data_IF_147794372884
#
_entry.id   IF_147794372884
#
_cell.length_a   1.000
_cell.length_b   1.000
_cell.length_c   1.000
_cell.angle_alpha   90.00
_cell.angle_beta   90.00
_cell.angle_gamma   90.00
#
_symmetry.space_group_name_H-M   'P 1'
#
loop_
_entity.id
_entity.type
_entity.pdbx_description
1 polymer ?
#
# COMPACT_ATOMS: atom_id res chain seq x y z
N UNK A 1 -24.53 11.34 14.77
CA UNK A 1 -24.01 12.04 15.90
C UNK A 1 -22.36 12.78 15.72
N UNK A 2 -23.12 13.98 16.23
CA UNK A 2 -21.82 15.19 16.27
C UNK A 2 -20.40 15.46 16.46
N UNK A 3 -19.67 14.03 16.74
CA UNK A 3 -18.52 14.05 16.29
C UNK A 3 -17.66 13.73 15.48
N UNK A 4 -16.88 14.31 14.92
CA UNK A 4 -15.98 14.05 14.20
C UNK A 4 -14.78 13.06 13.93
N UNK A 5 -14.95 12.18 13.30
CA UNK A 5 -14.39 10.95 13.42
C UNK A 5 -13.09 10.96 12.19
N UNK A 6 -12.17 11.13 12.69
CA UNK A 6 -10.66 11.05 11.49
C UNK A 6 -9.41 9.88 11.93
N UNK A 7 -9.53 9.13 10.76
CA UNK A 7 -7.97 8.05 11.30
C UNK A 7 -7.52 7.88 9.81
N UNK A 8 -6.01 8.16 10.46
CA UNK A 8 -5.03 7.61 9.34
C UNK A 8 -5.25 5.73 9.60
N UNK A 9 -4.72 5.26 7.73
CA UNK A 9 -4.79 4.00 7.98
C UNK A 9 -3.41 3.01 7.10
N UNK A 10 -3.25 2.32 7.58
CA UNK A 10 -2.04 1.64 6.21
C UNK A 10 -3.03 1.39 4.99
N UNK A 11 -2.20 1.15 3.83
CA UNK A 11 -2.80 1.37 2.97
C UNK A 11 -2.62 -0.37 2.10
N UNK A 12 -2.73 -1.50 3.38
CA UNK A 12 -2.90 -2.83 3.08
C UNK A 12 -3.69 -3.03 3.84
N UNK A 13 -4.60 -2.13 4.55
CA UNK A 13 -5.92 -2.00 5.25
C UNK A 13 -7.62 -2.93 4.67
N UNK A 14 -7.80 -2.98 5.03
CA UNK A 14 -9.67 -3.71 4.37
C UNK A 14 -10.38 -2.28 4.40
N UNK A 15 -11.00 -1.57 3.50
CA UNK A 15 -11.87 -0.54 3.47
C UNK A 15 -13.21 -0.65 3.41
N UNK A 16 -13.82 -0.95 4.21
CA UNK A 16 -15.05 -1.13 4.29
C UNK A 16 -16.40 -0.37 4.31
N UNK A 17 -17.28 -0.97 3.92
CA UNK A 17 -18.06 0.07 3.62
C UNK A 17 -18.37 0.37 5.03
N UNK A 18 -18.64 0.02 6.13
CA UNK A 18 -18.89 0.39 7.61
C UNK A 18 -17.89 1.38 8.18
N UNK A 19 -16.62 1.17 7.95
CA UNK A 19 -15.64 2.25 8.28
C UNK A 19 -15.66 3.26 7.39
N UNK A 20 -16.29 3.44 6.33
CA UNK A 20 -16.39 4.84 5.09
C UNK A 20 -17.51 5.10 5.65
N UNK A 21 -18.94 4.61 6.05
CA UNK A 21 -20.26 5.13 6.40
C UNK A 21 -19.65 5.94 8.23
N UNK A 22 -18.80 5.45 8.92
CA UNK A 22 -18.91 5.77 10.54
C UNK A 22 -17.52 6.71 10.23
N UNK A 23 -16.77 7.15 9.41
CA UNK A 23 -15.81 8.25 9.47
C UNK A 23 -16.27 9.34 8.60
N UNK A 24 -15.76 10.71 8.99
CA UNK A 24 -15.95 12.01 8.69
C UNK A 24 -14.53 12.16 7.48
N UNK A 25 -13.57 11.29 8.17
CA UNK A 25 -11.88 11.70 7.06
C UNK A 25 -11.30 10.60 7.52
N UNK A 26 -10.85 10.01 6.21
CA UNK A 26 -9.84 8.74 5.82
C UNK A 26 -8.63 9.16 5.51
N UNK A 27 -7.51 8.79 5.14
CA UNK A 27 -6.29 9.02 4.51
C UNK A 27 -5.58 7.81 5.04
N UNK A 28 -5.02 7.14 3.79
CA UNK A 28 -4.18 5.98 4.06
C UNK A 28 -2.59 6.51 3.72
N UNK A 29 -1.32 5.95 4.16
CA UNK A 29 -0.02 6.35 4.05
C UNK A 29 -0.22 6.38 2.31
N UNK A 30 0.80 6.67 1.53
CA UNK A 30 1.07 6.78 0.33
C UNK A 30 2.36 5.96 0.04
N UNK A 31 3.22 5.31 0.96
CA UNK A 31 4.49 4.80 0.34
C UNK A 31 4.28 3.69 0.94
N UNK A 32 4.75 2.39 0.27
CA UNK A 32 5.40 1.36 0.30
C UNK A 32 6.51 1.08 -0.01
N UNK A 33 7.24 0.91 0.57
CA UNK A 33 7.34 0.88 2.28
C UNK A 33 7.28 2.32 2.90
N UNK A 34 6.21 1.56 4.10
CA UNK A 34 6.12 3.19 5.12
C UNK A 34 6.97 3.85 5.57
N UNK A 35 7.24 4.94 4.60
CA UNK A 35 8.45 5.81 5.23
C UNK A 35 7.29 7.51 5.40
N UNK A 36 6.24 7.33 5.40
CA UNK A 36 5.56 8.71 5.28
C UNK A 36 4.02 9.10 6.29
N UNK A 37 4.27 7.51 7.08
CA UNK A 37 3.19 7.31 8.36
C UNK A 37 3.25 8.75 9.54
N UNK A 38 4.20 9.50 9.40
CA UNK A 38 4.37 10.50 10.22
C UNK A 38 3.23 11.95 9.71
N UNK A 39 4.01 12.12 8.46
CA UNK A 39 3.65 12.93 7.38
C UNK A 39 2.18 13.19 7.42
N UNK A 40 2.10 11.75 7.50
CA UNK A 40 0.07 11.80 6.68
C UNK A 40 -0.63 11.72 7.98
N UNK A 41 -0.12 10.59 9.26
CA UNK A 41 -0.64 11.57 10.94
C UNK A 41 -0.85 13.19 10.57
N UNK A 42 -0.15 13.96 10.56
CA UNK A 42 -0.04 15.40 10.30
C UNK A 42 -1.22 15.83 9.57
N UNK A 43 -0.84 15.33 8.28
CA UNK A 43 -2.35 15.64 7.13
C UNK A 43 -3.71 15.45 7.88
N UNK A 44 -3.71 13.82 8.28
CA UNK A 44 -5.24 14.11 8.68
C UNK A 44 -5.21 14.76 9.89
N UNK A 45 -4.51 15.26 10.63
CA UNK A 45 -4.97 16.09 11.98
C UNK A 45 -5.14 17.34 11.58
N UNK A 46 -4.50 18.19 10.24
CA UNK A 46 -4.83 19.88 9.64
C UNK A 46 -5.83 19.51 9.44
N UNK A 47 -6.61 18.50 8.61
CA UNK A 47 -8.12 18.14 7.63
C UNK A 47 -8.78 18.24 8.90
N UNK A 48 -8.78 17.08 9.74
CA UNK A 48 -9.81 17.80 11.58
C UNK A 48 -9.77 18.69 11.64
N UNK A 49 -8.81 19.56 12.39
CA UNK A 49 -8.75 20.80 12.81
C UNK A 49 -9.54 21.89 12.36
N UNK A 50 -9.69 21.79 10.55
CA UNK A 50 -9.81 22.54 9.54
C UNK A 50 -11.63 21.93 9.85
N UNK A 51 -11.80 20.82 9.85
CA UNK A 51 -13.16 20.38 10.02
C UNK A 51 -14.18 20.75 11.15
N UNK A 52 -12.73 21.17 12.48
CA UNK A 52 -13.70 20.98 13.63
C UNK A 52 -13.80 22.93 13.82
N UNK A 53 -13.10 23.19 12.89
CA UNK A 53 -13.48 24.95 12.61
C UNK A 53 -14.54 25.40 11.58
N UNK A 54 -15.05 24.29 11.17
CA UNK A 54 -15.71 24.51 10.25
C UNK A 54 -15.67 25.55 8.74
N UNK A 55 -14.07 25.04 8.80
CA UNK A 55 -13.45 25.71 7.79
C UNK A 55 -13.47 24.66 6.39
N UNK A 56 -13.89 23.50 6.64
CA UNK A 56 -14.17 22.60 5.36
C UNK A 56 -15.06 21.70 5.73
N UNK A 57 -16.15 21.10 5.18
CA UNK A 57 -16.90 19.59 4.99
C UNK A 57 -16.44 18.81 4.50
N UNK A 58 -15.51 17.56 4.67
CA UNK A 58 -15.22 16.57 4.43
C UNK A 58 -15.93 15.86 3.72
N UNK A 59 -16.11 14.97 2.52
CA UNK A 59 -16.84 14.20 1.93
C UNK A 59 -16.40 12.82 1.54
N UNK A 60 -16.28 11.65 1.82
CA UNK A 60 -15.53 10.63 1.77
C UNK A 60 -16.69 10.40 0.08
N UNK A 61 -15.78 9.61 -1.43
CA UNK A 61 -15.77 9.08 -2.21
C UNK A 61 -15.24 7.72 -2.39
N UNK A 62 -15.36 6.30 -2.73
CA UNK A 62 -14.40 5.96 -3.04
C UNK A 62 -14.74 4.61 -4.38
N UNK A 63 -14.02 4.06 -5.13
CA UNK A 63 -14.21 3.51 -5.76
C UNK A 63 -13.40 2.23 -5.64
N UNK A 64 -14.15 0.87 -5.98
CA UNK A 64 -13.53 -0.16 -5.93
C UNK A 64 -12.79 -0.47 -7.34
N UNK A 65 -11.14 -0.96 -7.54
CA UNK A 65 -10.59 -1.86 -9.08
C UNK A 65 -11.03 -3.28 -9.12
N UNK A 66 -11.54 -3.65 -7.95
CA UNK A 66 -12.21 -5.30 -8.26
C UNK A 66 -10.57 -5.87 -8.83
N UNK A 67 -9.40 -6.11 -8.37
CA UNK A 67 -8.18 -6.28 -8.43
C UNK A 67 -7.56 -6.96 -6.74
N UNK A 68 -6.09 -7.40 -6.90
CA UNK A 68 -5.57 -8.04 -5.93
C UNK A 68 -3.93 -7.71 -6.71
N UNK A 69 -2.90 -7.33 -6.32
CA UNK A 69 -2.11 -7.11 -6.85
C UNK A 69 -0.83 -6.26 -5.59
N UNK A 70 0.34 -6.22 -6.18
CA UNK A 70 1.12 -5.49 -5.34
C UNK A 70 1.93 -4.62 -5.85
N UNK A 71 2.04 -3.04 -4.75
CA UNK A 71 1.67 -1.50 -5.12
C UNK A 71 3.10 -1.15 -4.72
N UNK A 72 4.37 -1.55 -4.95
CA UNK A 72 6.16 -0.79 -4.61
C UNK A 72 5.65 0.42 -5.21
N UNK A 73 6.23 1.26 -4.26
CA UNK A 73 5.61 2.45 -4.58
C UNK A 73 7.16 3.39 -4.82
N UNK A 74 8.10 2.89 -4.44
CA UNK A 74 9.32 2.88 -4.68
C UNK A 74 10.02 3.44 -5.70
N UNK A 75 9.08 2.64 -6.70
CA UNK A 75 9.84 2.72 -8.25
C UNK A 75 8.26 2.62 -9.43
N UNK A 76 8.53 3.05 -10.64
CA UNK A 76 7.47 2.67 -11.56
C UNK A 76 7.35 1.29 -11.48
N UNK A 77 5.74 1.58 -12.16
CA UNK A 77 4.66 2.49 -12.39
C UNK A 77 4.41 3.23 -11.04
N UNK A 78 4.27 2.65 -9.92
CA UNK A 78 3.45 3.34 -8.80
C UNK A 78 4.12 4.56 -8.22
N UNK A 79 5.46 4.88 -8.27
CA UNK A 79 6.04 5.81 -7.83
C UNK A 79 5.24 7.29 -8.76
N UNK A 80 5.33 7.13 -10.05
CA UNK A 80 4.22 7.87 -11.18
C UNK A 80 3.15 8.56 -10.39
N UNK A 81 2.35 7.15 -9.78
CA UNK A 81 0.83 7.04 -9.43
C UNK A 81 0.94 7.65 -7.97
N UNK A 82 1.82 7.59 -7.13
CA UNK A 82 1.91 8.54 -5.73
C UNK A 82 2.12 9.71 -6.17
N UNK A 83 2.93 10.45 -6.85
CA UNK A 83 3.06 11.67 -7.07
C UNK A 83 2.50 12.49 -7.94
N UNK A 84 1.24 11.58 -8.69
CA UNK A 84 0.03 12.33 -9.03
C UNK A 84 -1.02 12.01 -7.86
N UNK A 85 -1.20 11.89 -6.92
CA UNK A 85 -1.87 11.30 -5.49
C UNK A 85 -1.55 12.73 -5.20
N UNK A 86 -0.40 13.31 -4.98
CA UNK A 86 0.21 13.82 -4.19
C UNK A 86 -0.24 15.71 -4.65
N UNK A 87 0.04 15.10 -6.35
CA UNK A 87 -0.28 16.88 -6.85
C UNK A 87 -1.48 17.29 -6.80
N UNK A 88 -2.28 15.94 -6.93
CA UNK A 88 -3.78 16.07 -6.82
C UNK A 88 -4.60 16.52 -5.82
N UNK A 89 -3.85 16.57 -4.08
CA UNK A 89 -4.39 17.25 -3.11
C UNK A 89 -4.33 18.61 -3.18
N UNK A 90 -5.21 18.94 -2.51
CA UNK A 90 -5.06 20.90 -2.68
C UNK A 90 -5.88 21.56 -3.94
N UNK A 91 -5.74 20.73 -4.70
CA UNK A 91 -6.40 21.17 -6.08
C UNK A 91 -7.88 21.11 -5.98
N UNK A 92 -8.37 22.36 -6.50
CA UNK A 92 -10.15 22.15 -6.39
C UNK A 92 -10.79 22.15 -5.29
N UNK A 93 -11.53 21.06 -4.75
CA UNK A 93 -12.45 20.15 -3.93
C UNK A 93 -11.19 19.22 -3.16
N UNK A 94 -10.51 18.96 -3.94
CA UNK A 94 -9.81 17.51 -3.48
C UNK A 94 -9.02 18.11 -2.37
N UNK A 95 -9.15 17.40 -0.94
CA UNK A 95 -8.23 17.21 0.78
C UNK A 95 -7.41 15.75 0.28
N UNK A 96 -7.80 14.90 0.21
CA UNK A 96 -7.05 13.98 0.33
C UNK A 96 -7.19 12.65 -0.78
N UNK A 97 -5.97 12.37 -1.04
CA UNK A 97 -6.60 10.71 -2.50
C UNK A 97 -5.57 9.83 -1.35
N UNK A 98 -6.22 8.86 -1.63
CA UNK A 98 -5.62 7.23 -1.03
C UNK A 98 -5.66 6.26 -1.84
N UNK A 99 -4.95 5.39 -1.95
CA UNK A 99 -5.25 3.62 -2.28
C UNK A 99 -4.81 3.40 -1.40
N UNK A 100 -6.07 2.30 -1.40
CA UNK A 100 -6.18 1.42 -0.29
C UNK A 100 -5.45 0.00 -1.22
N UNK A 101 -4.46 -0.73 -0.50
CA UNK A 101 -3.88 -1.57 -1.91
C UNK A 101 -4.63 -3.51 -1.30
N UNK A 102 -5.50 -3.36 0.10
CA UNK A 102 -5.41 -4.70 0.76
C UNK A 102 -4.43 -5.29 1.19
N UNK A 103 -4.89 -6.07 2.11
CA UNK A 103 -4.35 -7.32 2.50
C UNK A 103 -4.12 -8.40 2.11
N UNK A 104 -3.31 -9.05 0.90
CA UNK A 104 -4.06 -10.12 -0.10
C UNK A 104 -4.08 -11.66 0.81
N UNK A 105 -3.48 -11.65 1.77
CA UNK A 105 -4.10 -13.07 2.68
C UNK A 105 -5.13 -13.10 3.47
N UNK A 106 -5.76 -12.11 3.79
CA UNK A 106 -7.13 -12.31 4.41
C UNK A 106 -8.40 -12.57 3.36
N UNK A 107 -9.12 -13.34 4.08
CA UNK A 107 -10.23 -14.01 3.64
C UNK A 107 -11.45 -13.03 3.89
N UNK A 108 -12.09 -11.96 3.17
CA UNK A 108 -12.61 -11.45 3.62
C UNK A 108 -13.63 -10.38 2.49
N UNK A 109 -15.21 -10.27 2.57
CA UNK A 109 -15.70 -9.98 1.38
C UNK A 109 -15.28 -8.56 1.29
N UNK A 110 -14.83 -8.01 1.58
CA UNK A 110 -14.38 -6.27 1.02
C UNK A 110 -12.72 -6.45 0.39
N UNK A 111 -12.28 -7.73 -0.06
CA UNK A 111 -10.28 -8.03 -0.35
C UNK A 111 -10.99 -7.19 -1.55
N UNK A 112 -9.73 -6.46 -1.82
CA UNK A 112 -9.15 -5.74 -3.36
C UNK A 112 -8.87 -4.44 -3.02
N UNK A 113 -8.68 -3.79 -4.12
CA UNK A 113 -7.81 -2.66 -4.03
C UNK A 113 -8.45 -1.67 -3.92
N UNK A 114 -8.53 -0.02 -3.40
CA UNK A 114 -9.77 0.81 -3.62
C UNK A 114 -9.22 1.91 -3.19
N UNK A 115 -9.97 2.94 -4.37
CA UNK A 115 -9.27 4.56 -4.70
C UNK A 115 -10.42 4.96 -2.93
N UNK A 116 -9.48 5.91 -2.28
CA UNK A 116 -10.06 6.50 -1.39
C UNK A 116 -9.65 8.30 -1.84
N UNK A 117 -10.78 8.98 -1.94
CA UNK A 117 -10.96 10.38 -1.98
C UNK A 117 -12.14 11.24 -0.94
N UNK A 118 -11.42 12.61 -0.51
CA UNK A 118 -11.77 13.37 0.17
C UNK A 118 -11.88 14.69 -0.42
N UNK A 119 -13.12 14.52 -0.40
CA UNK A 119 -13.29 16.67 -0.65
C UNK A 119 -13.70 17.57 -0.02
N UNK A 120 -13.60 18.58 -0.52
CA UNK A 120 -14.77 19.41 0.66
C UNK A 120 -16.49 19.97 0.09
N UNK A 121 -16.55 19.08 0.52
CA UNK A 121 -18.63 19.66 0.07
C UNK A 121 -18.78 19.10 -0.95
N UNK A 122 -17.89 18.41 -1.83
CA UNK A 122 -18.30 18.24 -3.55
C UNK A 122 -18.16 16.20 -3.78
N UNK A 123 -19.26 15.69 -3.41
CA UNK A 123 -19.19 14.20 -3.64
C UNK A 123 -19.13 14.45 -5.20
N UNK A 124 -19.65 14.77 -6.14
CA UNK A 124 -20.01 14.53 -7.29
C UNK A 124 -18.07 14.55 -8.22
N UNK A 125 -17.42 15.54 -7.70
CA UNK A 125 -16.18 15.67 -8.02
C UNK A 125 -15.45 14.37 -7.51
N UNK A 126 -15.46 14.02 -6.35
CA UNK A 126 -14.79 12.92 -5.48
C UNK A 126 -15.05 11.76 -5.92
N UNK A 127 -16.24 11.44 -5.97
CA UNK A 127 -16.71 9.88 -7.16
C UNK A 127 -16.16 10.13 -8.59
N UNK A 128 -16.65 10.82 -9.07
CA UNK A 128 -15.87 10.90 -10.36
C UNK A 128 -14.17 11.05 -10.52
N UNK A 129 -13.70 11.90 -9.43
CA UNK A 129 -12.15 11.57 -9.63
C UNK A 129 -11.37 9.62 -9.27
N UNK A 130 -12.32 9.20 -8.54
CA UNK A 130 -12.05 8.15 -7.24
C UNK A 130 -12.00 7.11 -8.38
N UNK A 131 -13.28 7.02 -9.65
CA UNK A 131 -13.09 6.53 -10.81
C UNK A 131 -12.09 6.77 -11.55
N UNK A 132 -12.06 8.07 -11.60
CA UNK A 132 -10.76 7.89 -12.99
C UNK A 132 -9.30 7.33 -12.49
N UNK A 133 -8.90 7.61 -11.37
CA UNK A 133 -7.48 6.94 -10.72
C UNK A 133 -8.17 5.20 -10.33
N UNK A 134 -8.90 5.07 -10.06
CA UNK A 134 -9.40 3.36 -9.88
C UNK A 134 -9.37 2.66 -11.69
N UNK A 135 -9.66 3.30 -12.22
CA UNK A 135 -9.26 2.76 -13.57
C UNK A 135 -8.09 3.07 -13.94
N UNK A 136 -7.00 4.02 -14.16
CA UNK A 136 -5.61 3.88 -14.32
C UNK A 136 -5.14 3.19 -13.12
N UNK A 137 -5.51 2.89 -12.10
CA UNK A 137 -4.67 1.75 -11.39
C UNK A 137 -5.00 0.20 -12.06
N UNK A 138 -6.50 -0.03 -12.04
CA UNK A 138 -7.11 -1.20 -12.90
C UNK A 138 -6.29 -1.33 -14.46
N UNK A 139 -5.66 -0.50 -15.07
CA UNK A 139 -4.59 -0.44 -16.27
C UNK A 139 -3.52 -0.81 -15.95
N UNK A 140 -3.11 -0.70 -14.80
CA UNK A 140 -1.46 -0.89 -14.61
C UNK A 140 -1.45 -2.56 -14.23
N UNK A 141 -2.85 -3.46 -13.92
CA UNK A 141 -2.32 -4.66 -13.26
C UNK A 141 -1.70 -5.76 -13.83
N UNK A 142 -0.80 -6.50 -13.25
CA UNK A 142 0.19 -7.37 -13.79
C UNK A 142 1.63 -6.56 -14.31
N UNK A 143 1.65 -5.15 -13.75
CA UNK A 143 2.72 -4.23 -14.56
C UNK A 143 3.45 -3.93 -12.90
N UNK A 144 2.67 -4.02 -12.25
CA UNK A 144 3.44 -3.31 -10.45
C UNK A 144 4.31 -4.06 -9.70
N UNK A 145 4.38 -5.20 -10.30
CA UNK A 145 4.87 -6.28 -9.58
C UNK A 145 6.57 -6.03 -9.31
N UNK A 146 7.35 -6.25 -8.28
CA UNK A 146 8.89 -6.76 -8.44
C UNK A 146 9.15 -7.87 -8.75
N UNK A 147 10.58 -7.91 -9.78
CA UNK A 147 11.34 -8.96 -10.05
C UNK A 147 11.08 -10.25 -8.91
N UNK A 148 10.46 -11.60 -9.16
CA UNK A 148 10.52 -12.27 -7.91
C UNK A 148 11.24 -13.45 -8.64
N UNK A 149 12.24 -13.84 -7.81
CA UNK A 149 12.94 -14.86 -7.97
C UNK A 149 12.59 -16.07 -7.29
N UNK A 150 12.43 -17.60 -8.08
CA UNK A 150 12.04 -18.68 -7.27
C UNK A 150 13.24 -19.22 -6.51
N UNK A 151 13.32 -19.61 -5.17
CA UNK A 151 13.87 -20.57 -4.14
C UNK A 151 15.13 -20.74 -4.52
N UNK A 152 15.26 -21.31 -6.01
CA UNK A 152 16.49 -22.07 -6.31
C UNK A 152 16.86 -20.56 -6.78
N UNK A 153 16.37 -19.82 -7.75
CA UNK A 153 16.80 -18.98 -8.85
C UNK A 153 17.82 -17.79 -7.86
N UNK A 154 17.23 -17.78 -6.65
CA UNK A 154 17.41 -16.94 -5.56
C UNK A 154 18.89 -16.96 -5.21
N UNK A 155 18.37 -18.46 -4.79
CA UNK A 155 19.98 -19.30 -3.93
C UNK A 155 20.91 -19.23 -5.32
N UNK A 156 20.95 -19.50 -6.42
CA UNK A 156 21.79 -19.08 -7.09
C UNK A 156 22.57 -18.01 -7.44
N UNK A 157 21.72 -16.57 -7.19
CA UNK A 157 22.11 -15.55 -7.83
C UNK A 157 22.74 -15.29 -6.47
N UNK A 158 22.41 -15.20 -5.30
CA UNK A 158 22.99 -15.46 -4.19
C UNK A 158 24.44 -15.91 -3.90
N UNK A 159 24.48 -17.20 -4.73
CA UNK A 159 26.03 -18.13 -4.68
C UNK A 159 27.52 -17.41 -5.65
N UNK A 160 26.31 -16.56 -6.90
CA UNK A 160 27.18 -15.60 -8.14
C UNK A 160 27.80 -14.41 -7.15
N UNK A 161 26.81 -13.64 -6.66
CA UNK A 161 27.24 -12.81 -6.03
C UNK A 161 28.14 -12.75 -5.04
N UNK A 162 28.39 -13.87 -4.31
CA UNK A 162 29.30 -14.24 -3.63
C UNK A 162 30.52 -14.75 -4.26
N UNK A 163 31.26 -15.42 -5.38
CA UNK A 163 31.68 -15.59 -6.04
C UNK A 163 32.30 -14.09 -6.67
N UNK A 164 31.46 -13.58 -6.77
CA UNK A 164 31.80 -12.19 -7.43
C UNK A 164 32.81 -11.47 -5.98
N UNK A 165 32.72 -11.64 -4.96
CA UNK A 165 33.46 -11.04 -3.70
C UNK A 165 31.99 -10.12 -3.02
N UNK A 166 31.25 -9.86 -3.56
CA UNK A 166 30.39 -9.10 -2.92
C UNK A 166 29.29 -9.59 -1.55
N UNK A 167 29.47 -9.06 -0.61
CA UNK A 167 29.64 -9.68 0.51
C UNK A 167 29.35 -8.44 1.30
N UNK A 168 28.18 -8.31 2.91
CA UNK A 168 27.24 -9.92 2.27
C UNK A 168 26.06 -9.61 1.46
N UNK A 169 25.54 -10.83 1.04
CA UNK A 169 23.98 -10.78 0.75
C UNK A 169 23.35 -11.06 1.23
N UNK A 170 21.93 -10.37 0.88
CA UNK A 170 20.42 -10.52 2.21
C UNK A 170 19.73 -11.19 0.89
N UNK A 171 19.26 -12.49 1.40
CA UNK A 171 18.00 -12.94 1.02
C UNK A 171 16.24 -13.07 1.81
N UNK A 172 15.68 -12.49 0.90
CA UNK A 172 14.26 -12.20 1.87
C UNK A 172 13.40 -13.42 1.33
N UNK A 173 12.71 -14.03 2.46
CA UNK A 173 11.43 -14.81 1.73
C UNK A 173 10.33 -14.10 1.91
N UNK A 174 9.81 -13.30 0.64
CA UNK A 174 8.70 -12.99 0.54
C UNK A 174 7.44 -12.95 0.66
N UNK A 175 6.91 -14.42 0.98
CA UNK A 175 5.97 -15.04 1.53
C UNK A 175 5.98 -15.81 2.40
N UNK A 176 7.30 -15.63 3.82
CA UNK A 176 6.92 -16.30 5.11
C UNK A 176 7.77 -14.76 5.50
N UNK A 177 7.25 -13.77 5.07
CA UNK A 177 7.31 -12.56 6.20
C UNK A 177 6.60 -12.71 7.44
N UNK A 178 7.14 -12.09 8.20
CA UNK A 178 6.03 -11.76 9.45
C UNK A 178 5.32 -10.52 9.69
N UNK A 179 6.18 -9.37 9.00
CA UNK A 179 5.32 -8.65 8.78
C UNK A 179 4.23 -8.39 7.60
N UNK A 180 4.28 -9.27 7.24
CA UNK A 180 3.03 -9.47 5.75
C UNK A 180 1.86 -10.80 6.98
N UNK A 181 2.36 -10.94 7.88
CA UNK A 181 1.26 -11.47 8.85
C UNK A 181 1.40 -13.50 8.81
N UNK A 182 2.48 -13.74 8.59
CA UNK A 182 2.85 -15.16 7.97
C UNK A 182 3.97 -15.69 10.03
N UNK A 183 3.84 -16.69 9.83
CA UNK A 183 4.46 -17.23 11.04
C UNK A 183 6.30 -17.42 11.47
N UNK A 184 7.09 -16.67 9.97
CA UNK A 184 8.28 -16.78 10.12
C UNK A 184 9.21 -18.11 9.91
N UNK A 185 8.00 -19.52 10.10
CA UNK A 185 8.89 -20.97 10.50
C UNK A 185 8.92 -21.29 8.52
N UNK A 186 9.38 -21.02 7.80
CA UNK A 186 9.84 -21.81 6.36
C UNK A 186 10.80 -21.52 6.22
N UNK A 187 10.78 -22.81 5.96
CA UNK A 187 12.29 -23.36 6.11
C UNK A 187 12.47 -23.97 4.51
N UNK A 188 12.50 -23.19 3.46
CA UNK A 188 12.56 -23.48 1.99
C UNK A 188 14.26 -23.04 2.01
N UNK A 189 14.08 -22.06 2.12
CA UNK A 189 15.71 -21.15 1.68
C UNK A 189 16.90 -21.63 2.21
N UNK A 190 16.75 -21.85 3.54
CA UNK A 190 17.57 -22.96 4.41
C UNK A 190 17.73 -24.37 3.85
N UNK A 191 16.47 -25.10 3.28
CA UNK A 191 16.98 -26.19 2.62
C UNK A 191 17.76 -26.26 1.32
N UNK A 192 17.06 -25.62 0.35
CA UNK A 192 17.96 -25.23 -0.56
C UNK A 192 19.28 -24.84 -0.12
N UNK A 193 19.65 -24.16 0.55
CA UNK A 193 21.23 -23.34 0.62
C UNK A 193 22.13 -25.09 0.93
N UNK A 194 21.15 -25.91 2.17
CA UNK A 194 22.03 -26.99 2.60
C UNK A 194 21.76 -28.04 1.76
N UNK A 195 21.18 -27.86 0.67
CA UNK A 195 21.74 -28.86 -1.10
C UNK A 195 22.57 -28.52 -1.21
N UNK A 196 23.37 -27.42 -1.45
CA UNK A 196 24.26 -26.84 -1.94
C UNK A 196 25.72 -27.32 -1.79
N UNK A 197 26.78 -27.82 -2.26
CA UNK A 197 27.67 -28.58 -1.54
C UNK A 197 28.72 -26.91 -1.73
N UNK A 198 29.65 -27.19 -0.60
CA UNK A 198 30.58 -26.37 -0.30
C UNK A 198 30.17 -24.87 0.27
N UNK A 199 28.89 -24.69 0.48
CA UNK A 199 28.66 -23.60 1.23
C UNK A 199 28.97 -23.42 2.86
N UNK A 200 29.32 -22.68 3.61
CA UNK A 200 29.43 -22.75 4.56
C UNK A 200 27.85 -21.93 5.28
N UNK A 201 27.44 -22.82 6.06
CA UNK A 201 26.10 -22.54 6.46
C UNK A 201 26.33 -22.31 7.84
N UNK A 202 25.71 -21.59 8.22
CA UNK A 202 25.70 -20.65 9.80
C UNK A 202 24.43 -20.30 10.15
N UNK A 203 23.90 -21.51 11.24
CA UNK A 203 22.24 -21.40 11.85
C UNK A 203 23.08 -20.95 13.05
#
# INVERSE_FOLDING_TARGET
>A
PDVLVAAELDPHSHLTPKRVAASDLLAAFLEFPHTDFYERGEHVVDLALRALRGEIRPVISTFDCRMIDIFPTSREPMRGVVDRLKRLEGQGSVLSVSLIHGFMAADVPEMGTRVLVVTDDDRAAGDALAEEIGREIFALRGATGMPMLSTVAGVDRAVEVVREGRTPVVVADVWDNPGGGTAGDGTLVLRELMARPGLRIGV
#
